data_IF_269669188956
#
_entry.id   IF_269669188956
#
_cell.length_a   1.000
_cell.length_b   1.000
_cell.length_c   1.000
_cell.angle_alpha   90.00
_cell.angle_beta   90.00
_cell.angle_gamma   90.00
#
_symmetry.space_group_name_H-M   'P 1'
#
loop_
_entity.id
_entity.type
_entity.pdbx_description
1 polymer ?
#
# COMPACT_ATOMS: atom_id res chain seq x y z
N UNK A 1 -2.29 -16.26 -6.62
CA UNK A 1 -0.93 -17.38 -6.39
C UNK A 1 -0.14 -16.47 -5.42
N UNK A 2 0.77 -17.60 -4.64
CA UNK A 2 1.60 -17.56 -3.51
C UNK A 2 2.78 -18.21 -4.08
N UNK A 3 4.67 -17.76 -3.96
CA UNK A 3 5.47 -18.18 -4.04
C UNK A 3 6.15 -18.41 -2.15
N UNK A 4 6.61 -19.51 -2.25
CA UNK A 4 7.51 -19.59 -1.03
C UNK A 4 8.78 -20.30 -1.75
N UNK A 5 9.70 -19.53 -0.83
CA UNK A 5 11.24 -19.80 -0.90
C UNK A 5 12.25 -19.08 0.41
N UNK A 6 13.30 -20.05 0.32
CA UNK A 6 14.62 -19.71 1.18
C UNK A 6 15.35 -19.03 0.61
N UNK A 7 16.10 -17.80 1.21
CA UNK A 7 16.78 -16.80 0.80
C UNK A 7 17.50 -15.99 1.96
N UNK A 8 18.45 -15.44 1.29
CA UNK A 8 19.33 -14.25 2.11
C UNK A 8 18.87 -12.86 2.09
N UNK A 9 18.51 -12.26 2.94
CA UNK A 9 17.98 -10.91 3.19
C UNK A 9 19.11 -10.15 2.27
N UNK A 10 19.59 -9.82 1.16
CA UNK A 10 20.87 -8.84 0.44
C UNK A 10 20.87 -7.52 1.33
N UNK A 11 21.95 -6.80 1.36
CA UNK A 11 22.00 -5.69 1.61
C UNK A 11 21.87 -4.92 0.39
N UNK A 12 20.91 -3.64 0.17
CA UNK A 12 20.13 -2.80 -1.17
C UNK A 12 20.45 -1.40 -0.30
N UNK A 13 21.63 -0.73 -0.76
CA UNK A 13 21.49 0.78 0.41
C UNK A 13 21.43 0.62 1.52
N UNK A 14 20.76 1.58 2.63
CA UNK A 14 20.12 0.99 3.47
C UNK A 14 19.37 0.21 3.84
N UNK A 15 18.99 -0.24 3.26
CA UNK A 15 17.55 -1.47 3.29
C UNK A 15 18.19 -2.81 3.20
N UNK A 16 17.23 -3.80 3.05
CA UNK A 16 17.48 -5.35 2.43
C UNK A 16 16.52 -5.64 1.16
N UNK A 17 17.08 -7.00 0.74
CA UNK A 17 16.19 -6.77 -0.53
C UNK A 17 15.95 -8.74 -0.42
N UNK A 18 14.99 -9.14 -1.14
CA UNK A 18 14.57 -10.15 -1.70
C UNK A 18 14.61 -9.96 -3.16
N UNK A 19 15.55 -10.91 -3.75
CA UNK A 19 16.45 -11.03 -5.24
C UNK A 19 15.08 -12.30 -5.69
N UNK A 20 14.27 -11.74 -6.76
CA UNK A 20 13.40 -13.08 -7.23
C UNK A 20 14.32 -13.26 -8.51
N UNK A 21 14.02 -14.27 -9.20
CA UNK A 21 14.55 -15.13 -10.76
C UNK A 21 13.20 -14.30 -11.52
N UNK A 22 13.24 -14.69 -13.06
CA UNK A 22 12.13 -13.95 -13.59
C UNK A 22 11.47 -14.90 -13.91
N UNK A 23 11.49 -16.27 -13.60
CA UNK A 23 10.37 -17.16 -13.36
C UNK A 23 10.32 -17.37 -12.39
N UNK A 24 10.46 -16.99 -10.69
CA UNK A 24 9.85 -16.57 -9.73
C UNK A 24 8.67 -15.49 -10.28
N UNK A 25 9.61 -14.79 -10.53
CA UNK A 25 8.06 -13.17 -10.66
C UNK A 25 7.07 -13.66 -11.82
N UNK A 26 7.16 -14.41 -12.57
CA UNK A 26 7.00 -15.14 -13.69
C UNK A 26 5.40 -16.11 -13.12
N UNK A 27 5.95 -16.99 -12.42
CA UNK A 27 4.52 -17.56 -11.49
C UNK A 27 4.04 -16.80 -10.58
N UNK A 28 4.38 -15.68 -10.02
CA UNK A 28 3.63 -14.91 -9.13
C UNK A 28 2.73 -14.64 -10.27
N UNK A 29 2.83 -13.77 -11.48
CA UNK A 29 1.56 -13.51 -12.41
C UNK A 29 0.98 -12.34 -12.81
N UNK A 30 1.96 -11.12 -11.49
CA UNK A 30 1.18 -10.27 -11.47
C UNK A 30 2.13 -9.12 -12.27
N UNK A 31 3.53 -9.14 -12.76
CA UNK A 31 3.99 -8.67 -13.87
C UNK A 31 5.22 -7.60 -12.85
N UNK A 32 6.16 -7.01 -13.27
CA UNK A 32 7.58 -7.18 -12.36
C UNK A 32 7.32 -5.74 -11.24
N UNK A 33 6.13 -5.64 -11.17
CA UNK A 33 6.24 -3.93 -10.54
C UNK A 33 4.94 -4.44 -9.70
N UNK A 34 4.55 -5.69 -9.76
CA UNK A 34 3.31 -6.00 -8.69
C UNK A 34 3.34 -5.43 -7.03
N UNK A 35 2.10 -4.96 -6.88
CA UNK A 35 2.29 -5.29 -4.96
C UNK A 35 2.07 -6.70 -4.96
N UNK A 36 2.91 -6.73 -3.20
CA UNK A 36 2.97 -8.49 -3.01
C UNK A 36 2.39 -7.93 -1.81
N UNK A 37 1.79 -9.34 -0.27
CA UNK A 37 2.39 -9.63 0.51
C UNK A 37 3.45 -10.58 1.06
N UNK A 38 4.30 -9.73 1.37
CA UNK A 38 5.59 -10.85 2.11
C UNK A 38 4.87 -11.14 3.44
N UNK A 39 5.14 -12.92 3.80
CA UNK A 39 5.01 -12.96 4.97
C UNK A 39 6.80 -13.59 5.56
N UNK A 40 7.35 -13.73 6.59
CA UNK A 40 7.96 -14.21 7.24
C UNK A 40 7.60 -14.39 8.33
N UNK A 41 7.83 -15.49 8.91
CA UNK A 41 7.65 -16.31 10.68
C UNK A 41 6.45 -15.64 11.00
N UNK A 42 5.67 -15.82 10.23
CA UNK A 42 4.23 -15.33 10.85
C UNK A 42 3.77 -13.80 10.47
N UNK A 43 4.67 -12.66 10.45
CA UNK A 43 4.39 -11.66 10.12
C UNK A 43 4.80 -11.43 8.97
N UNK A 44 3.45 -10.34 8.81
CA UNK A 44 3.47 -9.71 6.83
C UNK A 44 3.18 -8.40 6.76
N UNK A 45 4.07 -8.25 5.87
CA UNK A 45 4.20 -6.28 5.01
C UNK A 45 3.50 -6.87 3.78
N UNK A 46 2.75 -5.05 3.71
CA UNK A 46 2.39 -4.59 2.23
C UNK A 46 3.87 -4.08 1.77
N UNK A 47 4.29 -4.94 0.55
CA UNK A 47 5.48 -4.56 -0.10
C UNK A 47 5.25 -4.23 -1.56
N UNK A 48 6.24 -4.20 -2.68
CA UNK A 48 6.28 -4.08 -4.15
C UNK A 48 7.10 -5.05 -4.99
N UNK A 49 6.85 -5.60 -5.53
CA UNK A 49 7.93 -5.90 -6.68
C UNK A 49 8.64 -4.08 -7.61
N UNK A 50 9.74 -4.62 -7.66
CA UNK A 50 10.28 -3.45 -8.59
C UNK A 50 11.43 -4.08 -9.34
N UNK A 51 12.04 -3.40 -10.21
CA UNK A 51 13.47 -3.99 -11.15
C UNK A 51 14.29 -2.90 -10.59
N UNK A 52 15.62 -3.31 -10.58
CA UNK A 52 16.48 -2.53 -10.02
C UNK A 52 18.03 -2.99 -10.32
N UNK A 53 18.82 -2.32 -11.44
CA UNK A 53 19.88 -2.57 -11.80
C UNK A 53 19.38 -4.36 -13.03
N UNK A 54 18.17 -4.35 -13.05
CA UNK A 54 17.97 -5.58 -14.06
C UNK A 54 17.71 -6.82 -12.76
N UNK A 55 17.90 -6.70 -11.71
CA UNK A 55 17.05 -7.47 -11.11
C UNK A 55 15.87 -7.50 -10.16
N UNK A 56 15.13 -8.50 -10.66
CA UNK A 56 14.02 -8.41 -9.46
C UNK A 56 14.17 -8.22 -8.48
N UNK A 57 13.63 -7.24 -7.53
CA UNK A 57 13.72 -7.27 -6.09
C UNK A 57 12.13 -6.66 -5.62
N UNK A 58 12.44 -7.11 -4.31
CA UNK A 58 11.21 -6.92 -2.89
C UNK A 58 12.17 -6.12 -2.57
N UNK A 59 12.01 -4.62 -1.71
CA UNK A 59 12.80 -3.68 -1.00
C UNK A 59 11.98 -3.94 0.47
N UNK A 60 12.68 -4.04 1.54
CA UNK A 60 12.56 -4.41 2.63
C UNK A 60 13.25 -2.99 3.43
N UNK A 61 12.34 -2.07 3.93
CA UNK A 61 12.58 -0.62 4.04
C UNK A 61 12.73 -0.94 5.94
N UNK A 62 13.43 0.06 6.53
CA UNK A 62 14.08 -0.15 8.23
C UNK A 62 12.37 -0.82 9.06
N UNK A 63 11.22 -0.32 8.38
CA UNK A 63 9.96 -0.30 8.91
C UNK A 63 9.42 -1.70 8.59
N UNK A 64 9.51 -2.04 7.29
CA UNK A 64 8.79 -3.50 7.02
C UNK A 64 9.94 -4.81 7.67
N UNK A 65 11.14 -4.13 7.78
CA UNK A 65 11.89 -5.07 8.36
C UNK A 65 12.12 -5.41 10.05
N UNK A 66 11.60 -4.03 10.43
CA UNK A 66 11.17 -3.95 11.83
C UNK A 66 9.77 -4.77 12.30
N UNK A 67 8.59 -4.72 11.63
CA UNK A 67 7.69 -5.51 11.37
C UNK A 67 7.58 -6.85 11.06
N UNK A 68 8.72 -7.23 10.20
CA UNK A 68 8.94 -8.66 10.07
C UNK A 68 9.67 -9.34 10.98
N UNK A 69 10.02 -8.44 11.86
CA UNK A 69 11.34 -8.90 12.77
C UNK A 69 12.40 -9.92 12.08
N UNK A 70 13.42 -9.06 10.96
CA UNK A 70 14.46 -9.94 10.24
C UNK A 70 15.59 -8.28 10.21
N UNK A 71 16.66 -8.98 9.75
CA UNK A 71 17.86 -7.82 9.94
C UNK A 71 18.51 -8.03 8.05
N UNK A 72 19.30 -7.36 7.90
CA UNK A 72 20.07 -7.45 6.69
C UNK A 72 20.78 -8.32 6.97
N UNK A 73 21.03 -9.86 6.06
CA UNK A 73 21.86 -10.87 6.04
C UNK A 73 21.20 -11.90 6.37
N UNK A 74 20.45 -12.10 7.21
CA UNK A 74 19.35 -13.10 7.82
C UNK A 74 18.47 -13.95 6.54
N UNK A 75 18.99 -15.27 6.99
CA UNK A 75 18.14 -16.65 6.21
C UNK A 75 16.82 -16.45 6.69
N UNK A 76 16.14 -16.44 5.54
CA UNK A 76 14.46 -16.19 6.06
C UNK A 76 13.81 -17.01 4.88
N UNK A 77 12.31 -18.17 5.73
CA UNK A 77 11.76 -18.44 4.69
C UNK A 77 10.36 -17.28 4.64
N UNK A 78 10.32 -17.12 3.32
CA UNK A 78 9.15 -16.53 2.74
C UNK A 78 8.65 -16.68 1.74
N UNK A 79 7.46 -16.30 1.68
CA UNK A 79 6.03 -16.42 0.88
C UNK A 79 5.46 -14.77 0.83
N UNK A 80 5.12 -15.06 -0.66
CA UNK A 80 4.83 -13.95 -1.12
C UNK A 80 3.67 -14.01 -2.07
N UNK A 81 2.68 -13.37 -1.76
CA UNK A 81 1.91 -13.36 -2.41
C UNK A 81 1.55 -12.27 -3.03
N UNK A 82 0.50 -12.41 -4.41
CA UNK A 82 -0.08 -11.31 -4.73
C UNK A 82 -1.00 -10.28 -3.83
N UNK A 83 -0.47 -8.85 -3.66
CA UNK A 83 -1.63 -7.99 -3.33
C UNK A 83 -2.48 -7.87 -3.65
N UNK A 84 -3.79 -8.60 -3.93
CA UNK A 84 -4.76 -8.08 -4.30
C UNK A 84 -6.17 -7.57 -3.41
N UNK A 85 -5.69 -7.03 -2.34
CA UNK A 85 -6.70 -7.00 -1.32
C UNK A 85 -7.22 -5.89 -1.97
N UNK A 86 -8.46 -5.65 -2.05
CA UNK A 86 -9.47 -3.89 -2.27
C UNK A 86 -9.10 -3.48 -1.62
N UNK A 87 -8.75 -2.47 -2.36
CA UNK A 87 -8.07 -1.12 -1.41
C UNK A 87 -9.30 -0.23 -1.38
N UNK A 88 -10.26 -0.51 -0.34
CA UNK A 88 -11.58 0.14 0.89
C UNK A 88 -10.99 1.68 0.90
N UNK A 89 -11.71 2.94 0.58
CA UNK A 89 -11.56 3.80 1.66
C UNK A 89 -12.22 3.80 2.72
N UNK A 90 -11.93 3.60 4.07
CA UNK A 90 -13.18 4.17 4.99
C UNK A 90 -13.65 5.96 4.79
N UNK A 91 -14.54 6.04 4.31
CA UNK A 91 -14.88 7.29 4.23
C UNK A 91 -16.11 7.78 5.52
N UNK A 92 -15.50 8.48 6.21
CA UNK A 92 -16.40 9.23 7.33
C UNK A 92 -17.65 9.21 7.08
N UNK A 93 -18.98 8.95 8.19
CA UNK A 93 -20.56 9.63 8.03
C UNK A 93 -20.67 11.26 7.17
N UNK A 94 -19.87 11.74 7.82
CA UNK A 94 -20.11 13.18 7.52
C UNK A 94 -19.54 13.81 6.31
N UNK A 95 -18.02 12.92 5.66
CA UNK A 95 -17.54 13.36 4.44
C UNK A 95 -18.83 12.90 3.81
N UNK A 96 -19.59 11.66 4.00
CA UNK A 96 -20.38 10.64 2.73
C UNK A 96 -21.85 11.38 2.58
N UNK A 97 -22.36 12.08 3.89
CA UNK A 97 -23.41 12.55 4.02
C UNK A 97 -22.99 14.12 2.77
N UNK A 98 -21.86 14.83 3.35
CA UNK A 98 -21.67 15.91 2.23
C UNK A 98 -21.32 15.71 0.90
N UNK A 99 -20.61 14.68 0.42
CA UNK A 99 -20.56 14.48 -1.02
C UNK A 99 -21.75 13.95 -1.40
N UNK A 100 -22.83 13.49 -0.99
CA UNK A 100 -23.98 13.21 -1.17
C UNK A 100 -25.04 14.21 -1.28
N UNK A 101 -24.92 15.92 -0.63
CA UNK A 101 -25.75 16.74 -0.61
C UNK A 101 -25.14 17.41 -2.11
N UNK A 102 -24.15 17.22 -2.18
CA UNK A 102 -23.05 18.40 -3.62
C UNK A 102 -23.21 17.57 -4.99
N UNK A 103 -23.85 18.08 -5.57
CA UNK A 103 -24.49 17.43 -6.92
C UNK A 103 -22.67 17.28 -7.77
N UNK A 104 -22.47 15.83 -8.21
CA UNK A 104 -22.09 15.28 -8.70
C UNK A 104 -20.42 14.94 -8.03
N UNK A 105 -20.55 15.95 -7.07
CA UNK A 105 -19.43 15.39 -6.11
C UNK A 105 -19.04 14.24 -5.56
N UNK A 106 -19.84 13.09 -5.43
CA UNK A 106 -19.80 11.99 -5.07
C UNK A 106 -19.23 11.02 -6.08
N UNK A 107 -19.56 11.41 -7.49
CA UNK A 107 -19.28 10.77 -8.99
C UNK A 107 -18.13 11.13 -8.51
N UNK A 108 -17.19 12.49 -8.74
CA UNK A 108 -15.75 13.09 -8.89
C UNK A 108 -15.00 12.24 -7.93
N UNK A 109 -15.40 12.52 -6.89
CA UNK A 109 -14.61 11.38 -5.48
C UNK A 109 -14.34 10.36 -5.58
N UNK A 110 -15.42 9.14 -6.07
CA UNK A 110 -15.10 7.90 -6.73
C UNK A 110 -14.73 7.93 -7.79
N UNK A 111 -14.36 8.80 -8.85
CA UNK A 111 -13.45 8.90 -10.09
C UNK A 111 -11.90 9.05 -9.60
N UNK A 112 -11.64 9.62 -8.36
CA UNK A 112 -10.60 9.69 -7.53
C UNK A 112 -9.60 8.42 -7.78
N UNK A 113 -7.84 8.56 -7.96
CA UNK A 113 -7.16 7.97 -7.22
C UNK A 113 -7.50 7.18 -5.83
N UNK A 114 -7.16 6.10 -5.29
CA UNK A 114 -7.39 4.91 -4.40
C UNK A 114 -6.86 6.25 -3.22
N UNK A 115 -5.25 6.65 -4.00
CA UNK A 115 -4.70 7.56 -2.55
C UNK A 115 -5.15 8.75 -2.32
N UNK A 116 -5.77 9.31 -3.46
CA UNK A 116 -6.62 11.03 -3.12
C UNK A 116 -7.44 10.39 -2.13
N UNK A 117 -8.73 9.27 -3.12
CA UNK A 117 -9.77 9.35 -1.56
C UNK A 117 -9.73 9.02 -0.20
N UNK A 118 -8.41 8.29 0.08
CA UNK A 118 -7.45 7.65 1.21
C UNK A 118 -6.99 9.31 1.96
N UNK A 119 -6.39 9.99 1.25
CA UNK A 119 -6.06 10.97 2.08
C UNK A 119 -7.02 12.30 2.29
N UNK A 120 -8.05 12.66 1.28
CA UNK A 120 -9.38 13.34 2.02
C UNK A 120 -10.04 12.98 3.00
N UNK A 121 -10.71 11.41 3.15
CA UNK A 121 -10.95 10.97 4.13
C UNK A 121 -10.08 10.42 5.30
N UNK A 122 -8.86 10.54 5.02
CA UNK A 122 -8.28 10.43 6.40
C UNK A 122 -8.02 11.81 7.01
N UNK A 123 -7.98 12.75 6.28
CA UNK A 123 -7.90 14.05 6.75
C UNK A 123 -9.59 14.29 7.73
N UNK A 124 -10.14 14.01 7.09
CA UNK A 124 -11.78 14.51 7.91
C UNK A 124 -12.18 13.06 9.47
N UNK A 125 -11.10 12.04 9.51
CA UNK A 125 -11.25 10.87 10.15
C UNK A 125 -10.78 11.48 11.18
N UNK A 126 -9.15 11.96 10.92
CA UNK A 126 -8.14 12.30 11.94
C UNK A 126 -8.09 13.61 12.84
N UNK A 127 -9.49 14.58 12.42
CA UNK A 127 -9.85 15.56 12.42
C UNK A 127 -11.07 15.09 14.29
N UNK A 128 -10.28 15.83 15.64
CA UNK A 128 -10.60 15.37 16.69
C UNK A 128 -12.02 16.76 17.12
N UNK A 129 -11.76 18.13 16.54
CA UNK A 129 -12.15 19.23 16.58
C UNK A 129 -13.28 19.21 15.49
N UNK A 130 -14.55 19.41 15.64
CA UNK A 130 -15.50 19.89 14.75
C UNK A 130 -15.37 20.56 13.85
N UNK A 131 -14.79 21.94 14.56
CA UNK A 131 -14.71 23.27 13.59
C UNK A 131 -13.14 22.40 12.17
N UNK A 132 -12.45 21.63 12.29
CA UNK A 132 -11.35 21.61 12.00
C UNK A 132 -11.92 20.42 11.08
N UNK A 133 -12.60 19.43 11.28
CA UNK A 133 -13.80 18.71 10.59
C UNK A 133 -14.62 19.03 9.61
N UNK A 134 -15.50 19.61 9.91
CA UNK A 134 -15.81 20.97 8.91
C UNK A 134 -15.38 21.38 7.82
N UNK A 135 -14.15 22.25 8.22
CA UNK A 135 -12.74 22.83 7.32
C UNK A 135 -12.67 21.26 6.42
N UNK A 136 -11.97 20.87 6.66
CA UNK A 136 -11.57 19.20 5.48
C UNK A 136 -12.71 19.00 5.14
N UNK A 137 -13.73 18.50 5.43
CA UNK A 137 -14.92 18.11 4.63
C UNK A 137 -14.93 19.45 3.60
N UNK A 138 -15.29 20.67 3.70
CA UNK A 138 -15.49 21.51 2.84
C UNK A 138 -14.14 21.66 2.04
N UNK A 139 -13.00 21.35 2.42
CA UNK A 139 -11.38 21.06 1.34
C UNK A 139 -11.69 19.98 0.33
N UNK A 140 -12.32 19.34 0.81
CA UNK A 140 -12.45 17.47 0.16
C UNK A 140 -14.06 17.66 -1.28
N UNK A 141 -14.87 19.06 -0.39
CA UNK A 141 -15.71 19.28 -1.72
C UNK A 141 -15.42 20.06 -2.78
N UNK A 142 -14.21 21.03 -2.06
CA UNK A 142 -13.54 22.07 -3.39
C UNK A 142 -12.63 21.41 -4.11
N UNK A 143 -12.11 19.98 -3.67
CA UNK A 143 -11.36 19.09 -4.02
C UNK A 143 -11.51 18.12 -5.34
N UNK A 144 -12.98 17.72 -5.20
CA UNK A 144 -13.75 17.12 -6.40
C UNK A 144 -14.56 17.86 -6.82
N UNK A 145 -14.56 19.32 -6.80
CA UNK A 145 -15.43 20.43 -7.83
C UNK A 145 -15.62 19.99 -9.00
N UNK A 146 -16.05 19.65 -10.03
CA UNK A 146 -15.93 19.53 -11.38
C UNK A 146 -16.11 21.13 -11.99
#
# INVERSE_FOLDING_TARGET
MSLRLRTVLQPFGPAAAIVLSDEQVASLGGGKRAAVQVTIGGASAPLRLGVMDGANVIGLSKAARAGLGVGIGDEVDVEIALDTAERVVDVPDDLAAALDAAPGARAAFDALSYTRRKELARGVADAKRAETREKRIAAALDAVAP
#
